data_IF_097915142046
#
_entry.id   IF_097915142046
#
_cell.length_a   1.000
_cell.length_b   1.000
_cell.length_c   1.000
_cell.angle_alpha   90.00
_cell.angle_beta   90.00
_cell.angle_gamma   90.00
#
_symmetry.space_group_name_H-M   'P 1'
#
loop_
_entity.id
_entity.type
_entity.pdbx_description
1 polymer ?
#
# COMPACT_ATOMS: atom_id res chain seq x y z
N UNK A 1 16.39 10.00 28.54
CA UNK A 1 17.30 9.42 27.86
C UNK A 1 16.61 10.01 26.40
N UNK A 2 16.05 10.44 25.78
CA UNK A 2 15.33 11.07 24.62
C UNK A 2 16.01 11.04 23.23
N UNK A 3 15.58 10.35 22.38
CA UNK A 3 16.26 11.04 20.52
C UNK A 3 15.74 12.08 20.13
N UNK A 4 16.21 12.83 19.81
CA UNK A 4 16.36 14.35 19.10
C UNK A 4 15.76 13.89 18.13
N UNK A 5 14.99 13.11 17.33
CA UNK A 5 14.64 12.96 15.88
C UNK A 5 12.87 13.32 15.90
N UNK A 6 12.48 13.11 16.98
CA UNK A 6 10.54 13.59 16.89
C UNK A 6 9.83 12.43 16.20
N UNK A 7 10.70 10.94 16.54
CA UNK A 7 10.38 9.78 15.47
C UNK A 7 9.67 9.33 16.33
N UNK A 8 8.20 9.10 16.24
CA UNK A 8 7.52 8.36 17.42
C UNK A 8 7.46 6.73 16.55
N UNK A 9 8.14 5.75 16.75
CA UNK A 9 7.77 4.05 16.70
C UNK A 9 7.19 4.00 17.31
N UNK A 10 5.90 2.86 16.35
CA UNK A 10 4.94 2.18 16.85
C UNK A 10 4.97 0.48 16.72
N UNK A 11 4.93 -0.54 17.68
CA UNK A 11 5.02 -1.90 17.45
C UNK A 11 3.75 -2.36 17.17
N UNK A 12 2.59 -2.06 17.04
CA UNK A 12 0.97 -2.63 16.83
C UNK A 12 0.29 -1.02 16.60
N UNK A 13 -0.96 -1.88 16.72
CA UNK A 13 -1.94 -0.99 15.88
C UNK A 13 -2.36 -0.46 17.56
N UNK A 14 -2.64 -1.34 18.91
CA UNK A 14 -2.85 -1.02 20.08
C UNK A 14 -1.93 0.32 21.04
N UNK A 15 -0.46 -0.01 20.20
CA UNK A 15 0.79 0.66 20.80
C UNK A 15 0.50 2.12 20.10
N UNK A 16 0.21 1.97 18.77
CA UNK A 16 -0.24 3.63 18.22
C UNK A 16 -1.95 4.42 18.94
N UNK A 17 -2.35 3.31 18.92
CA UNK A 17 -3.92 3.85 19.62
C UNK A 17 -3.66 4.63 21.57
N UNK A 18 -2.61 3.66 21.55
CA UNK A 18 -2.49 4.32 23.17
C UNK A 18 -1.27 5.92 23.34
N UNK A 19 -0.97 5.29 22.21
CA UNK A 19 0.51 6.26 22.61
C UNK A 19 0.49 7.86 21.44
N UNK A 20 -0.84 7.62 20.51
CA UNK A 20 -1.28 8.96 19.51
C UNK A 20 -1.23 9.69 20.56
N UNK A 21 -1.00 10.85 20.34
CA UNK A 21 -1.13 12.23 21.08
C UNK A 21 -2.93 12.47 21.10
N UNK A 22 -3.36 12.53 22.43
CA UNK A 22 -4.76 12.86 22.47
C UNK A 22 -4.66 14.39 21.71
N UNK A 23 -5.69 14.51 20.84
CA UNK A 23 -5.46 16.01 20.33
C UNK A 23 -6.11 16.72 21.48
N UNK A 24 -5.32 17.93 21.46
CA UNK A 24 -5.98 19.53 22.66
C UNK A 24 -7.52 18.78 22.47
N UNK A 25 -7.99 18.69 23.77
CA UNK A 25 -9.80 19.12 23.61
C UNK A 25 -9.86 20.62 23.66
N UNK A 26 -9.92 20.87 22.17
CA UNK A 26 -10.64 22.21 21.46
C UNK A 26 -11.54 22.47 22.61
N UNK A 27 -11.55 23.22 23.47
CA UNK A 27 -12.84 23.65 24.45
C UNK A 27 -13.70 24.05 23.51
N UNK A 28 -14.95 22.76 23.67
CA UNK A 28 -16.18 23.08 22.56
C UNK A 28 -16.61 24.40 23.83
N UNK A 29 -16.98 25.41 23.20
CA UNK A 29 -17.94 26.85 23.72
C UNK A 29 -18.78 26.36 24.64
N UNK A 30 -18.37 26.04 26.13
CA UNK A 30 -19.79 26.33 26.59
C UNK A 30 -20.09 27.35 27.04
N UNK A 31 -21.44 27.40 26.62
CA UNK A 31 -22.33 28.37 26.43
C UNK A 31 -22.22 29.42 27.90
N UNK A 32 -22.42 30.32 28.23
CA UNK A 32 -22.09 31.77 28.78
C UNK A 32 -22.74 31.39 30.35
N UNK A 33 -21.53 32.09 31.40
CA UNK A 33 -21.74 32.63 32.84
C UNK A 33 -21.00 34.26 32.82
N UNK A 34 -22.07 34.98 33.05
CA UNK A 34 -21.59 36.56 32.86
C UNK A 34 -20.29 36.89 34.07
N UNK A 35 -19.24 37.62 33.67
CA UNK A 35 -18.66 38.72 34.00
C UNK A 35 -17.70 39.78 32.88
N UNK A 36 -18.44 40.84 33.37
CA UNK A 36 -17.89 42.04 32.62
C UNK A 36 -16.29 42.47 32.67
N UNK A 37 -15.89 42.50 31.51
CA UNK A 37 -14.49 43.67 31.29
C UNK A 37 -14.47 44.00 30.00
N UNK A 38 -13.62 45.20 29.86
CA UNK A 38 -14.34 45.92 28.30
C UNK A 38 -13.83 45.78 27.12
N UNK A 39 -14.45 45.75 26.03
CA UNK A 39 -13.85 45.77 24.53
C UNK A 39 -12.71 46.51 23.87
N UNK A 40 -12.13 46.08 22.99
CA UNK A 40 -11.46 46.77 21.92
C UNK A 40 -11.94 46.52 20.89
N UNK A 41 -12.30 47.96 20.31
CA UNK A 41 -12.89 47.49 18.97
C UNK A 41 -12.38 46.43 17.92
N UNK A 42 -13.19 45.40 17.32
CA UNK A 42 -12.94 45.20 16.03
C UNK A 42 -13.73 44.98 14.78
N UNK A 43 -13.44 45.40 13.42
CA UNK A 43 -14.01 45.43 12.81
C UNK A 43 -15.25 44.20 12.22
N UNK A 44 -16.20 44.06 12.06
CA UNK A 44 -17.33 43.16 11.68
C UNK A 44 -17.31 42.51 10.62
N UNK A 45 -16.64 41.05 10.74
CA UNK A 45 -16.20 40.24 9.53
C UNK A 45 -18.21 39.50 9.67
N UNK A 46 -18.37 39.75 8.51
CA UNK A 46 -19.46 38.93 8.32
C UNK A 46 -19.95 37.20 8.22
N UNK A 47 -20.54 36.61 9.29
CA UNK A 47 -20.71 35.31 9.85
C UNK A 47 -21.40 34.57 8.92
N UNK A 48 -22.05 34.25 7.53
CA UNK A 48 -22.64 33.63 7.41
C UNK A 48 -22.14 33.48 6.07
N UNK A 49 -21.64 32.01 6.01
CA UNK A 49 -21.30 31.05 5.28
C UNK A 49 -20.58 29.67 6.03
N UNK A 50 -20.57 28.67 5.23
CA UNK A 50 -19.76 27.84 5.87
C UNK A 50 -19.86 26.41 6.77
N UNK A 51 -21.24 25.90 6.66
CA UNK A 51 -21.69 25.31 7.42
C UNK A 51 -22.35 23.97 6.70
N UNK A 52 -22.55 24.49 5.06
CA UNK A 52 -23.11 23.87 4.19
C UNK A 52 -22.60 22.78 3.49
N UNK A 53 -20.92 23.13 3.16
CA UNK A 53 -20.16 22.85 1.75
C UNK A 53 -19.36 21.34 2.69
N UNK A 54 -18.63 21.48 4.17
CA UNK A 54 -18.16 19.88 4.25
C UNK A 54 -19.14 18.83 4.43
N UNK A 55 -20.88 19.13 5.07
CA UNK A 55 -21.54 17.44 4.73
C UNK A 55 -21.71 17.69 3.16
N UNK A 56 -21.82 18.15 2.34
CA UNK A 56 -22.29 17.91 0.99
C UNK A 56 -21.17 17.35 0.05
N UNK A 57 -19.72 17.79 0.40
CA UNK A 57 -18.83 17.40 0.28
C UNK A 57 -18.24 15.48 0.39
N UNK A 58 -18.40 15.47 1.79
CA UNK A 58 -18.53 14.47 2.84
C UNK A 58 -19.52 13.42 2.12
N UNK A 59 -20.90 13.69 1.55
CA UNK A 59 -21.66 12.98 0.97
C UNK A 59 -21.23 12.51 -0.42
N UNK A 60 -20.82 13.65 -1.33
CA UNK A 60 -20.73 13.17 -2.43
C UNK A 60 -19.15 12.30 -2.50
N UNK A 61 -18.04 12.61 -1.67
CA UNK A 61 -17.03 11.32 -1.55
C UNK A 61 -17.66 10.30 -1.67
N UNK A 62 -18.50 10.14 -0.61
CA UNK A 62 -19.32 8.71 0.00
C UNK A 62 -20.12 8.02 -0.97
N UNK A 63 -20.75 9.19 -1.85
CA UNK A 63 -21.38 8.78 -3.26
C UNK A 63 -20.67 8.26 -3.97
N UNK A 64 -19.75 9.15 -4.41
CA UNK A 64 -18.46 7.70 -5.09
C UNK A 64 -17.31 7.08 -5.15
N UNK A 65 -17.27 6.98 -3.90
CA UNK A 65 -16.86 5.68 -3.57
C UNK A 65 -17.81 4.32 -3.60
N UNK A 66 -19.14 4.97 -3.11
CA UNK A 66 -20.54 3.79 -3.50
C UNK A 66 -20.00 3.01 -4.44
N UNK A 67 -20.70 4.01 -5.73
CA UNK A 67 -20.54 4.55 -7.40
C UNK A 67 -19.54 3.47 -7.71
N UNK A 68 -18.41 3.62 -7.23
CA UNK A 68 -17.72 2.68 -7.73
C UNK A 68 -17.25 1.24 -7.53
N UNK A 69 -17.59 1.53 -5.85
CA UNK A 69 -17.27 0.01 -5.37
C UNK A 69 -19.07 -1.47 -6.20
N UNK A 70 -19.57 -0.01 -6.53
CA UNK A 70 -21.08 -0.79 -7.86
C UNK A 70 -20.78 -0.93 -8.91
N UNK A 71 -19.48 -0.85 -9.24
CA UNK A 71 -18.70 -1.42 -10.58
C UNK A 71 -17.79 -2.70 -10.51
N UNK A 72 -17.93 -2.59 -9.34
CA UNK A 72 -17.07 -4.09 -9.38
C UNK A 72 -17.77 -5.26 -9.43
N UNK A 73 -17.79 -6.70 -9.72
CA UNK A 73 -18.40 -7.66 -9.89
C UNK A 73 -18.41 -8.27 -8.58
N UNK A 74 -19.73 -8.85 -8.18
CA UNK A 74 -19.57 -9.50 -6.95
C UNK A 74 -18.83 -10.22 -6.33
N UNK A 75 -18.13 -10.37 -5.69
CA UNK A 75 -17.44 -11.63 -5.07
C UNK A 75 -17.95 -12.43 -4.13
N UNK A 76 -17.99 -13.65 -4.80
CA UNK A 76 -19.05 -14.73 -4.21
C UNK A 76 -18.52 -15.04 -2.77
N UNK A 77 -19.56 -14.56 -1.72
CA UNK A 77 -19.20 -14.59 -0.23
C UNK A 77 -18.58 -16.19 0.34
N UNK A 78 -17.62 -15.41 1.05
CA UNK A 78 -16.47 -16.70 1.71
C UNK A 78 -17.51 -17.31 3.09
N UNK A 79 -18.16 -18.11 2.90
CA UNK A 79 -18.65 -18.77 4.21
C UNK A 79 -18.00 -19.30 5.07
N UNK A 80 -17.63 -18.99 5.93
CA UNK A 80 -16.33 -19.32 7.23
C UNK A 80 -17.07 -20.49 7.99
N UNK A 81 -16.17 -21.84 7.76
CA UNK A 81 -16.48 -22.92 8.54
C UNK A 81 -15.87 -22.63 9.73
N UNK A 82 -16.88 -22.18 10.98
CA UNK A 82 -16.51 -22.47 11.79
C UNK A 82 -16.36 -24.17 12.61
N UNK A 83 -14.95 -23.84 13.54
CA UNK A 83 -15.03 -24.80 14.68
C UNK A 83 -15.89 -26.25 14.59
N UNK A 84 -14.91 -27.28 14.44
CA UNK A 84 -15.11 -28.62 14.65
C UNK A 84 -13.92 -29.38 15.73
N UNK A 85 -14.55 -29.89 16.69
CA UNK A 85 -13.69 -30.70 17.54
C UNK A 85 -15.55 -30.75 18.86
N UNK A 86 -15.55 -32.29 19.46
CA UNK A 86 -15.63 -33.11 18.75
C UNK A 86 -16.88 -33.91 19.65
N UNK A 87 -17.17 -35.42 19.37
CA UNK A 87 -18.44 -36.09 20.15
C UNK A 87 -19.44 -35.86 19.80
N UNK A 88 -20.36 -36.82 19.00
CA UNK A 88 -21.36 -37.66 19.26
C UNK A 88 -21.35 -38.61 18.07
N UNK A 89 -21.65 -39.76 18.80
CA UNK A 89 -21.93 -41.12 18.22
C UNK A 89 -23.67 -41.79 18.34
N UNK A 90 -24.11 -41.49 17.46
CA UNK A 90 -24.77 -42.92 17.61
C UNK A 90 -25.10 -43.48 16.29
N UNK A 91 -24.97 -44.67 16.44
CA UNK A 91 -24.99 -45.96 15.25
C UNK A 91 -26.47 -45.79 14.48
N UNK A 92 -26.85 -45.48 12.98
CA UNK A 92 -28.18 -45.95 12.71
C UNK A 92 -27.28 -46.71 11.41
N UNK A 93 -27.51 -48.15 11.26
CA UNK A 93 -27.42 -48.31 9.95
C UNK A 93 -28.87 -48.26 9.29
N UNK A 94 -27.84 -47.90 7.84
CA UNK A 94 -29.15 -48.03 6.38
C UNK A 94 -28.23 -48.31 5.52
N UNK A 95 -28.11 -49.20 4.55
CA UNK A 95 -27.41 -49.48 3.70
C UNK A 95 -27.88 -48.78 1.98
N UNK A 96 -27.36 -47.58 1.59
CA UNK A 96 -27.72 -47.15 0.44
C UNK A 96 -26.40 -47.49 -0.42
N UNK A 97 -26.86 -47.91 -1.78
CA UNK A 97 -25.64 -48.20 -2.79
C UNK A 97 -25.47 -46.55 -3.07
N UNK A 98 -24.06 -46.23 -3.19
CA UNK A 98 -23.99 -45.20 -4.09
C UNK A 98 -23.01 -45.80 -5.32
N UNK A 99 -24.04 -45.34 -6.51
CA UNK A 99 -23.02 -45.58 -7.41
C UNK A 99 -21.72 -44.88 -7.64
N UNK A 100 -20.71 -45.05 -7.59
CA UNK A 100 -19.53 -44.23 -8.05
C UNK A 100 -19.53 -43.95 -9.18
N UNK A 101 -19.97 -42.60 -9.92
CA UNK A 101 -19.77 -41.72 -10.83
C UNK A 101 -18.40 -41.30 -10.56
N UNK A 102 -17.15 -41.88 -11.84
CA UNK A 102 -16.30 -41.32 -11.58
C UNK A 102 -16.37 -40.81 -12.85
N UNK A 103 -16.88 -38.93 -12.49
CA UNK A 103 -16.69 -38.29 -13.17
C UNK A 103 -14.65 -37.67 -14.10
N UNK A 104 -14.31 -38.45 -14.77
CA UNK A 104 -13.14 -37.69 -15.20
C UNK A 104 -12.77 -36.53 -15.42
N UNK A 105 -13.12 -35.66 -15.04
CA UNK A 105 -12.77 -34.50 -15.17
C UNK A 105 -11.23 -33.99 -16.08
N UNK A 106 -11.54 -34.52 -17.26
CA UNK A 106 -10.81 -34.25 -18.60
C UNK A 106 -9.86 -32.72 -18.28
N UNK A 107 -8.83 -32.51 -17.67
CA UNK A 107 -7.97 -31.05 -17.32
C UNK A 107 -7.74 -30.86 -18.74
N UNK A 108 -8.19 -30.03 -19.17
CA UNK A 108 -7.68 -29.25 -20.87
C UNK A 108 -6.40 -28.93 -20.24
N UNK A 109 -5.36 -28.79 -21.20
CA UNK A 109 -4.05 -28.09 -20.82
C UNK A 109 -3.87 -26.82 -20.59
N UNK A 110 -3.98 -26.01 -19.38
CA UNK A 110 -3.70 -24.82 -19.66
C UNK A 110 -2.64 -24.40 -20.61
N UNK A 111 -3.23 -23.45 -21.45
CA UNK A 111 -2.58 -23.00 -22.34
C UNK A 111 -1.69 -21.84 -22.33
N UNK A 112 -0.13 -22.15 -22.34
CA UNK A 112 0.60 -21.39 -21.91
C UNK A 112 0.76 -20.00 -22.82
N UNK A 113 0.31 -18.89 -22.08
CA UNK A 113 0.04 -18.01 -22.84
C UNK A 113 1.59 -17.29 -23.28
N UNK A 114 1.94 -17.57 -24.46
CA UNK A 114 3.23 -17.10 -25.47
C UNK A 114 2.84 -15.60 -25.39
N UNK A 115 2.68 -14.91 -24.61
CA UNK A 115 2.88 -13.13 -24.07
C UNK A 115 3.97 -13.15 -25.43
N UNK A 116 4.65 -12.67 -26.38
CA UNK A 116 5.27 -11.99 -26.60
C UNK A 116 5.52 -10.55 -26.73
N UNK A 117 5.13 -10.36 -25.12
CA UNK A 117 5.47 -8.91 -25.02
C UNK A 117 6.96 -8.33 -24.64
N UNK A 118 6.95 -7.24 -25.09
CA UNK A 118 8.60 -7.11 -24.94
C UNK A 118 9.47 -6.72 -23.92
N UNK A 119 9.99 -7.29 -22.97
CA UNK A 119 10.72 -7.88 -21.95
C UNK A 119 10.80 -6.28 -21.69
N UNK A 120 11.17 -5.37 -20.45
CA UNK A 120 11.79 -4.27 -19.91
C UNK A 120 12.98 -4.95 -19.29
N UNK A 121 14.14 -4.93 -19.38
CA UNK A 121 15.37 -5.20 -18.94
C UNK A 121 15.68 -4.08 -17.53
N UNK A 122 14.57 -3.57 -16.45
CA UNK A 122 15.07 -2.64 -15.71
C UNK A 122 14.20 -2.75 -14.75
N UNK A 123 14.74 -2.02 -13.85
CA UNK A 123 13.63 -2.21 -12.29
C UNK A 123 12.07 -1.42 -12.84
N UNK A 124 11.05 -2.12 -11.94
CA UNK A 124 9.91 -1.39 -12.03
C UNK A 124 10.12 -0.37 -10.68
N UNK A 125 9.84 0.88 -11.16
CA UNK A 125 10.01 1.88 -10.34
C UNK A 125 8.37 2.53 -10.07
N UNK A 126 7.36 2.87 -9.17
CA UNK A 126 5.88 2.81 -10.26
C UNK A 126 5.53 3.56 -8.91
N UNK A 127 5.17 4.65 -9.25
CA UNK A 127 4.08 5.50 -8.47
C UNK A 127 2.83 5.84 -9.08
N UNK A 128 2.23 5.83 -7.46
CA UNK A 128 0.60 5.48 -7.77
C UNK A 128 -0.03 6.54 -7.09
N UNK A 129 -0.80 7.41 -7.96
CA UNK A 129 -1.91 9.08 -7.54
C UNK A 129 -2.99 8.37 -6.79
N UNK A 130 -3.23 9.11 -5.74
CA UNK A 130 -4.71 9.22 -5.04
C UNK A 130 -5.73 10.09 -5.88
N UNK A 131 -6.84 9.84 -5.19
CA UNK A 131 -7.87 10.85 -6.01
C UNK A 131 -7.72 12.10 -6.29
N UNK A 132 -7.48 12.68 -7.75
CA UNK A 132 -7.11 14.27 -8.32
C UNK A 132 -8.50 14.75 -7.70
N UNK A 133 -9.09 15.21 -6.72
CA UNK A 133 -9.80 16.61 -6.24
C UNK A 133 -9.47 17.77 -6.54
N UNK A 134 -9.45 18.50 -7.74
CA UNK A 134 -9.67 19.49 -8.36
C UNK A 134 -7.88 19.78 -8.38
N UNK A 135 -7.07 20.66 -8.85
CA UNK A 135 -5.97 21.78 -9.21
C UNK A 135 -5.19 22.52 -7.79
N UNK A 136 -5.39 22.04 -6.98
CA UNK A 136 -5.02 22.03 -5.51
C UNK A 136 -4.31 20.45 -5.26
N UNK A 137 -3.72 19.67 -5.66
CA UNK A 137 -2.91 18.88 -5.14
C UNK A 137 -1.50 19.01 -5.30
N UNK A 138 -0.86 18.64 -4.42
CA UNK A 138 0.49 19.06 -4.63
C UNK A 138 0.73 18.15 -5.91
N UNK A 139 1.92 18.49 -6.61
CA UNK A 139 2.89 18.10 -7.67
C UNK A 139 3.96 16.96 -6.92
N UNK A 140 3.91 16.93 -5.54
CA UNK A 140 5.31 16.02 -4.94
C UNK A 140 5.76 14.60 -5.38
N UNK A 141 4.26 14.20 -5.50
CA UNK A 141 4.46 12.77 -6.09
C UNK A 141 5.23 12.48 -7.37
N UNK A 142 4.17 13.51 -8.31
CA UNK A 142 4.79 12.97 -10.20
C UNK A 142 6.49 13.70 -10.02
N UNK A 143 6.63 15.48 -9.31
CA UNK A 143 8.23 15.68 -8.89
C UNK A 143 8.95 14.36 -8.43
N UNK A 144 8.78 13.70 -7.56
CA UNK A 144 9.39 12.79 -7.03
C UNK A 144 10.01 11.73 -8.30
N UNK A 145 8.58 11.58 -9.05
CA UNK A 145 8.86 10.40 -10.16
C UNK A 145 9.34 10.90 -11.41
N UNK A 146 9.14 12.15 -11.57
CA UNK A 146 9.79 13.25 -12.73
C UNK A 146 11.55 13.01 -12.54
N UNK A 147 12.06 12.98 -10.96
CA UNK A 147 13.45 12.91 -10.63
C UNK A 147 13.89 11.91 -10.63
N UNK A 148 13.20 10.24 -10.99
CA UNK A 148 13.82 9.28 -11.24
C UNK A 148 13.61 8.85 -12.47
N UNK A 149 14.76 8.59 -12.91
CA UNK A 149 14.60 8.23 -14.76
C UNK A 149 14.19 6.72 -14.75
N UNK A 150 13.36 6.42 -15.96
CA UNK A 150 12.40 5.40 -16.22
C UNK A 150 11.39 4.85 -14.83
N UNK A 151 11.20 6.11 -13.93
CA UNK A 151 10.10 5.68 -13.47
C UNK A 151 8.42 5.88 -14.40
N UNK A 152 7.61 5.39 -13.61
CA UNK A 152 6.84 5.23 -14.25
C UNK A 152 4.98 5.71 -13.42
N UNK A 153 4.23 6.27 -13.64
CA UNK A 153 3.70 6.84 -12.72
C UNK A 153 1.77 6.28 -13.35
N UNK A 154 0.97 6.27 -12.21
CA UNK A 154 -0.27 5.54 -12.58
C UNK A 154 -1.55 6.13 -11.69
N UNK A 155 -2.66 5.85 -11.96
CA UNK A 155 -3.81 6.09 -11.28
C UNK A 155 -4.69 5.23 -9.92
N UNK A 156 -4.76 5.35 -8.82
CA UNK A 156 -4.92 4.57 -7.93
C UNK A 156 -5.80 3.75 -8.87
N UNK A 157 -6.87 3.92 -10.13
CA UNK A 157 -7.92 3.19 -10.56
C UNK A 157 -6.87 2.51 -11.84
N UNK A 158 -5.92 2.10 -11.95
CA UNK A 158 -4.72 1.58 -12.93
C UNK A 158 -4.05 0.57 -12.23
N UNK A 159 -4.64 -0.36 -11.27
CA UNK A 159 -4.28 -1.15 -10.63
C UNK A 159 -3.86 -2.46 -11.63
N UNK A 160 -4.43 -2.63 -12.83
CA UNK A 160 -3.98 -4.19 -13.63
C UNK A 160 -3.42 -3.96 -14.31
N UNK A 161 -2.74 -2.62 -15.01
CA UNK A 161 -1.88 -1.91 -15.89
C UNK A 161 -0.60 -1.82 -14.79
N UNK A 162 -0.58 -1.75 -13.42
CA UNK A 162 0.68 -1.48 -12.65
C UNK A 162 0.82 -2.86 -12.47
N UNK A 163 -0.10 -3.86 -12.27
CA UNK A 163 0.86 -5.33 -11.69
C UNK A 163 1.18 -6.02 -14.01
N UNK A 164 0.39 -5.53 -14.56
CA UNK A 164 1.24 -6.05 -16.13
C UNK A 164 2.64 -5.56 -16.16
N UNK A 165 2.39 -4.04 -15.73
CA UNK A 165 4.03 -3.47 -16.28
C UNK A 165 5.32 -4.11 -15.40
N UNK A 166 4.78 -4.46 -13.81
CA UNK A 166 5.64 -5.42 -13.47
C UNK A 166 6.00 -6.67 -13.76
N UNK A 167 4.91 -7.40 -14.32
CA UNK A 167 5.00 -8.72 -14.46
C UNK A 167 5.66 -9.08 -16.39
N UNK A 168 5.91 -7.77 -17.04
CA UNK A 168 6.58 -7.64 -18.13
C UNK A 168 8.25 -7.46 -17.85
N UNK A 169 8.46 -7.64 -16.81
CA UNK A 169 10.29 -7.01 -15.41
C UNK A 169 11.04 -8.22 -15.31
N UNK A 170 12.06 -9.11 -15.51
CA UNK A 170 12.64 -10.16 -15.63
C UNK A 170 12.67 -9.88 -13.64
N UNK A 171 12.16 -11.65 -12.85
CA UNK A 171 12.55 -11.51 -11.72
C UNK A 171 13.42 -11.24 -10.52
N UNK A 172 14.23 -10.62 -11.60
CA UNK A 172 15.46 -9.83 -10.72
C UNK A 172 15.83 -9.07 -11.00
N UNK A 173 14.88 -7.81 -11.47
CA UNK A 173 14.77 -6.73 -11.75
C UNK A 173 13.69 -6.23 -10.19
N UNK A 174 14.44 -5.22 -9.58
CA UNK A 174 13.30 -4.94 -7.83
C UNK A 174 12.27 -4.18 -8.59
N UNK A 175 11.10 -4.00 -7.65
CA UNK A 175 10.40 -3.90 -7.75
C UNK A 175 9.90 -2.76 -6.46
N UNK A 176 9.48 -1.60 -6.94
CA UNK A 176 9.33 -0.59 -6.01
C UNK A 176 7.92 0.05 -6.50
N UNK A 177 7.33 0.73 -5.20
CA UNK A 177 5.85 0.87 -5.20
C UNK A 177 5.97 2.23 -4.46
N UNK A 178 5.29 3.20 -4.99
CA UNK A 178 5.03 4.43 -3.93
C UNK A 178 3.73 4.78 -3.72
N UNK A 179 2.95 4.86 -2.78
CA UNK A 179 1.83 5.57 -3.60
C UNK A 179 1.26 6.34 -2.29
N UNK A 180 0.06 7.53 -2.52
CA UNK A 180 -0.36 8.61 -2.33
C UNK A 180 -1.74 8.29 -1.94
N UNK A 181 -2.57 8.66 -0.80
CA UNK A 181 -3.76 8.65 -0.62
C UNK A 181 -4.48 7.45 -1.07
N UNK A 182 -5.19 7.52 -1.90
CA UNK A 182 -6.24 5.88 -2.45
C UNK A 182 -5.10 5.29 -3.28
N UNK A 183 -3.85 5.75 -3.49
CA UNK A 183 -2.67 5.18 -4.36
C UNK A 183 -1.87 4.59 -3.44
N UNK A 184 -1.67 4.80 -2.08
CA UNK A 184 -1.57 3.88 -1.45
C UNK A 184 -1.95 2.61 -1.01
N UNK A 185 -3.57 2.74 -0.97
CA UNK A 185 -4.19 1.56 -0.60
C UNK A 185 -3.94 0.63 -2.06
N UNK A 186 -3.95 1.39 -3.20
CA UNK A 186 -3.61 0.68 -4.43
C UNK A 186 -2.21 -0.18 -4.25
N UNK A 187 -1.82 0.60 -4.05
CA UNK A 187 0.08 0.10 -3.74
C UNK A 187 0.02 -0.83 -3.08
N UNK A 188 -0.59 -1.42 -2.03
CA UNK A 188 -0.81 -2.46 -1.13
C UNK A 188 -1.42 -3.57 -1.83
N UNK A 189 -3.01 -3.22 -2.60
CA UNK A 189 -3.74 -4.01 -3.49
C UNK A 189 -2.36 -4.81 -4.25
N UNK A 190 -1.70 -3.83 -5.19
CA UNK A 190 -0.75 -4.55 -6.09
C UNK A 190 0.16 -5.63 -5.25
N UNK A 191 0.78 -4.94 -4.28
CA UNK A 191 1.68 -5.94 -3.25
C UNK A 191 0.96 -7.24 -3.03
N UNK A 192 -0.32 -7.35 -2.40
CA UNK A 192 -0.82 -8.76 -2.48
C UNK A 192 -1.86 -9.74 -3.33
N UNK A 193 -1.57 -9.08 -4.82
CA UNK A 193 -2.03 -9.35 -5.49
C UNK A 193 -1.03 -10.36 -6.34
N UNK A 194 0.17 -9.25 -6.36
CA UNK A 194 1.59 -10.26 -6.65
C UNK A 194 1.92 -11.14 -5.43
N UNK A 195 1.35 -11.46 -4.57
CA UNK A 195 1.84 -12.12 -3.44
C UNK A 195 0.95 -13.59 -3.30
N UNK A 196 0.51 -13.68 -4.59
CA UNK A 196 -0.38 -14.47 -5.08
C UNK A 196 0.53 -16.08 -5.99
N UNK A 197 0.04 -16.82 -5.53
CA UNK A 197 1.13 -18.29 -6.44
C UNK A 197 1.14 -18.08 -8.43
N UNK A 198 -0.32 -17.13 -8.42
CA UNK A 198 -0.26 -17.28 -10.28
C UNK A 198 0.65 -16.32 -10.60
N UNK A 199 1.12 -15.45 -10.22
CA UNK A 199 2.40 -14.59 -10.22
C UNK A 199 3.31 -15.23 -9.33
N UNK A 200 3.39 -16.37 -8.82
CA UNK A 200 4.94 -16.89 -8.14
C UNK A 200 5.49 -16.50 -7.04
N UNK A 201 4.90 -15.39 -6.47
CA UNK A 201 5.31 -14.69 -5.19
C UNK A 201 5.98 -13.65 -5.10
N UNK A 202 5.58 -12.79 -6.97
CA UNK A 202 6.98 -11.62 -7.02
C UNK A 202 6.81 -11.06 -6.02
N UNK A 203 8.72 -10.52 -5.57
CA UNK A 203 8.79 -9.91 -4.78
C UNK A 203 8.76 -8.28 -4.82
N UNK A 204 8.41 -7.40 -3.77
CA UNK A 204 8.64 -6.08 -4.03
C UNK A 204 9.74 -5.53 -2.91
N UNK A 205 10.62 -5.11 -3.67
CA UNK A 205 12.08 -4.68 -2.81
C UNK A 205 11.51 -3.56 -1.88
N UNK A 206 10.22 -2.62 -1.90
CA UNK A 206 10.07 -1.49 -1.68
C UNK A 206 8.81 -1.13 -1.83
N UNK A 207 7.73 -1.01 -0.64
CA UNK A 207 6.48 -0.03 -0.96
C UNK A 207 6.50 0.77 -0.08
N UNK A 208 6.41 2.49 -0.37
CA UNK A 208 6.15 3.49 0.24
C UNK A 208 4.95 3.62 0.21
N UNK A 209 4.18 3.75 1.45
CA UNK A 209 2.66 4.56 1.47
C UNK A 209 2.74 6.01 2.33
N UNK A 210 1.91 6.91 1.29
CA UNK A 210 1.88 8.07 2.03
C UNK A 210 0.80 8.77 2.51
N UNK A 211 0.40 9.00 3.85
CA UNK A 211 -0.99 9.04 4.27
C UNK A 211 -2.24 8.53 3.31
N UNK A 212 -1.65 6.89 3.78
CA UNK A 212 -2.93 6.10 3.20
C UNK A 212 -4.35 6.19 3.36
N UNK A 213 -5.48 6.47 2.41
CA UNK A 213 -6.68 6.26 2.34
C UNK A 213 -7.53 5.09 1.60
N UNK A 214 -8.46 4.33 2.39
CA UNK A 214 -8.39 2.76 1.94
C UNK A 214 -8.92 2.29 3.03
N UNK A 215 -9.35 0.59 2.61
CA UNK A 215 -9.66 -0.29 3.38
C UNK A 215 -8.72 -1.40 3.27
N UNK A 216 -8.25 -1.87 4.06
CA UNK A 216 -7.82 -3.27 4.48
C UNK A 216 -6.51 -3.34 3.79
N UNK A 217 -5.41 -2.12 4.00
CA UNK A 217 -4.66 -1.88 3.85
C UNK A 217 -3.48 -1.70 4.91
N UNK A 218 -3.91 -1.96 6.38
CA UNK A 218 -3.09 -2.25 7.36
C UNK A 218 -1.97 -3.28 7.57
N UNK A 219 -2.37 -4.39 6.52
CA UNK A 219 -1.48 -5.65 6.57
C UNK A 219 -0.61 -5.88 5.08
N UNK A 220 0.73 -5.86 5.40
CA UNK A 220 1.31 -5.94 4.54
C UNK A 220 1.82 -7.33 4.37
N UNK A 221 1.67 -7.90 2.91
CA UNK A 221 2.03 -9.20 2.72
C UNK A 221 3.56 -9.41 2.75
N UNK A 222 4.08 -11.00 2.25
CA UNK A 222 5.06 -11.62 2.71
C UNK A 222 5.90 -11.26 1.68
N UNK A 223 5.51 -10.50 0.75
CA UNK A 223 6.38 -10.79 -0.59
C UNK A 223 7.00 -9.27 -0.53
N UNK A 224 6.81 -8.46 0.28
CA UNK A 224 7.18 -7.32 0.25
C UNK A 224 8.25 -7.33 1.25
N UNK A 225 9.96 -6.49 1.03
CA UNK A 225 10.76 -6.73 1.70
C UNK A 225 10.83 -5.78 2.94
N UNK A 226 10.65 -4.65 1.99
CA UNK A 226 10.37 -3.15 3.14
C UNK A 226 9.37 -2.29 2.76
N UNK A 227 8.77 -2.28 3.30
CA UNK A 227 7.68 -1.10 3.98
C UNK A 227 7.86 0.22 4.86
N UNK A 228 7.42 1.62 4.04
CA UNK A 228 7.89 2.91 4.64
C UNK A 228 6.40 3.57 4.51
N UNK A 229 5.80 3.51 5.93
CA UNK A 229 4.60 3.77 5.56
C UNK A 229 5.02 5.52 6.45
N UNK A 230 4.32 6.37 5.86
CA UNK A 230 4.15 7.78 6.36
C UNK A 230 2.57 8.05 6.91
N UNK A 231 3.03 8.87 7.65
CA UNK A 231 1.15 9.08 8.22
C UNK A 231 0.90 10.50 8.91
N UNK A 232 0.22 11.09 8.11
CA UNK A 232 -0.20 12.20 8.45
C UNK A 232 -0.92 12.45 9.75
N UNK A 233 -0.73 13.47 10.87
CA UNK A 233 -1.53 13.68 11.77
C UNK A 233 -2.83 14.10 11.84
N UNK A 234 -2.77 14.83 10.38
CA UNK A 234 -4.51 15.99 9.92
C UNK A 234 -5.63 14.25 9.96
N UNK A 235 -6.40 14.75 10.62
CA UNK A 235 -7.76 13.50 11.23
C UNK A 235 -8.84 14.02 9.55
N UNK A 236 -8.65 13.46 8.53
CA UNK A 236 -10.19 13.22 7.83
C UNK A 236 -11.14 12.16 8.03
N UNK A 237 -10.58 11.45 9.06
CA UNK A 237 -11.58 10.69 9.62
C UNK A 237 -11.60 9.24 8.51
N UNK A 238 -10.88 9.01 7.21
CA UNK A 238 -9.96 8.06 6.15
C UNK A 238 -9.34 7.29 6.28
N UNK A 239 -8.04 8.42 7.39
CA UNK A 239 -6.70 7.99 7.18
C UNK A 239 -6.43 6.89 7.60
N UNK A 240 -5.99 5.97 7.30
CA UNK A 240 -5.40 4.14 7.48
C UNK A 240 -4.86 4.38 8.52
N UNK A 241 -4.55 3.23 10.03
CA UNK A 241 -3.53 2.92 11.32
C UNK A 241 -2.36 2.92 10.04
N UNK A 242 -1.83 2.75 11.20
CA UNK A 242 -0.30 2.18 10.83
C UNK A 242 0.10 1.24 10.21
N UNK A 243 0.64 0.42 9.29
CA UNK A 243 0.94 -0.88 8.54
C UNK A 243 1.33 -1.47 9.54
N UNK A 244 1.45 -3.22 9.65
CA UNK A 244 1.64 -3.94 10.25
C UNK A 244 2.36 -5.40 9.26
N UNK A 245 3.32 -5.64 9.24
CA UNK A 245 3.93 -6.60 8.65
C UNK A 245 3.34 -8.04 8.94
N UNK A 246 2.51 -8.66 8.08
CA UNK A 246 1.84 -10.46 8.02
C UNK A 246 3.20 -11.14 8.67
N UNK A 247 4.10 -11.29 8.15
CA UNK A 247 5.07 -11.90 8.58
C UNK A 247 6.60 -11.19 8.80
N UNK A 248 6.86 -11.15 9.85
CA UNK A 248 7.98 -10.21 10.49
C UNK A 248 9.71 -10.70 10.02
N UNK A 249 9.17 -12.32 9.74
CA UNK A 249 10.68 -12.81 9.05
C UNK A 249 10.79 -12.41 7.40
N UNK A 250 10.11 -12.09 7.14
CA UNK A 250 9.82 -11.70 5.72
C UNK A 250 10.08 -10.27 5.25
N UNK A 251 9.44 -9.44 6.13
CA UNK A 251 9.01 -8.17 6.38
C UNK A 251 9.04 -7.24 7.21
N UNK A 252 10.27 -5.89 7.02
CA UNK A 252 9.75 -4.88 7.72
C UNK A 252 9.24 -3.95 7.22
N UNK A 253 8.36 -3.40 8.36
CA UNK A 253 7.57 -2.54 8.30
C UNK A 253 8.05 -0.71 9.13
N UNK A 254 8.16 -0.04 8.75
CA UNK A 254 8.62 0.97 9.49
C UNK A 254 7.57 2.03 9.29
N UNK A 255 6.85 2.83 10.79
CA UNK A 255 5.73 3.29 10.62
C UNK A 255 6.22 5.20 11.23
N UNK A 256 6.17 6.40 10.01
CA UNK A 256 6.59 7.36 10.49
C UNK A 256 5.06 8.22 11.22
N UNK A 257 4.75 8.63 12.26
CA UNK A 257 3.33 9.42 12.16
C UNK A 257 4.45 11.22 12.04
N UNK A 258 3.37 12.00 11.33
CA UNK A 258 4.18 13.33 10.72
C UNK A 258 3.19 14.51 11.47
N UNK A 259 3.77 15.64 11.18
CA UNK A 259 3.19 17.08 11.33
C UNK A 259 2.23 17.56 10.03
N UNK A 260 3.19 16.46 9.18
CA UNK A 260 2.27 17.14 8.03
C UNK A 260 1.14 16.66 7.36
N UNK A 261 0.50 17.74 6.37
CA UNK A 261 -1.07 17.37 6.19
C UNK A 261 -1.43 16.87 4.82
N UNK A 262 -2.43 15.81 5.05
CA UNK A 262 -2.64 14.60 3.79
C UNK A 262 -2.29 15.14 2.57
N UNK A 263 -2.22 16.46 1.97
CA UNK A 263 -1.59 16.55 1.14
C UNK A 263 -0.32 17.12 1.15
N UNK A 264 0.19 17.58 1.81
CA UNK A 264 1.56 17.98 2.34
C UNK A 264 3.07 17.20 2.25
N UNK A 265 2.51 16.20 2.74
CA UNK A 265 3.22 14.86 2.83
C UNK A 265 4.22 14.51 2.12
N UNK A 266 3.64 14.58 0.67
CA UNK A 266 4.07 14.48 -1.10
C UNK A 266 5.37 15.36 -0.83
N UNK A 267 4.61 16.62 -0.76
CA UNK A 267 5.90 17.73 -0.80
C UNK A 267 6.53 18.10 0.39
N UNK A 268 7.07 16.74 1.04
CA UNK A 268 7.91 17.03 2.28
C UNK A 268 9.52 16.89 1.91
N UNK A 269 10.65 17.51 1.81
CA UNK A 269 11.56 17.31 1.69
C UNK A 269 12.37 16.30 2.24
N UNK A 270 11.71 16.23 3.71
CA UNK A 270 12.25 15.32 4.61
C UNK A 270 11.97 13.14 4.03
N UNK A 271 10.45 13.67 4.03
CA UNK A 271 9.71 12.40 3.03
C UNK A 271 10.90 11.61 1.83
N UNK A 272 10.99 13.37 1.12
CA UNK A 272 11.28 12.67 -0.12
C UNK A 272 12.75 12.53 -0.44
N UNK A 273 13.61 13.14 0.44
CA UNK A 273 14.95 12.43 1.13
C UNK A 273 14.82 11.18 1.02
N UNK A 274 14.16 10.42 1.94
CA UNK A 274 13.96 8.98 2.45
C UNK A 274 13.72 8.47 1.43
N UNK A 275 12.85 8.44 0.86
CA UNK A 275 12.12 7.65 -0.22
C UNK A 275 13.70 7.49 -0.90
N UNK A 276 13.95 8.80 -1.67
CA UNK A 276 15.21 8.65 -2.91
C UNK A 276 16.32 8.20 -2.45
N UNK A 277 17.05 8.05 -1.00
CA UNK A 277 17.96 7.21 -0.45
C UNK A 277 17.57 5.89 -0.58
N UNK A 278 16.01 5.08 -0.10
CA UNK A 278 16.11 3.82 -0.18
C UNK A 278 15.70 3.24 -1.42
N UNK A 279 15.11 4.19 -2.35
CA UNK A 279 15.18 3.75 -3.95
C UNK A 279 16.87 3.63 -4.29
N UNK A 280 17.55 4.58 -4.13
CA UNK A 280 19.25 4.73 -4.38
C UNK A 280 19.66 3.72 -3.96
N UNK A 281 19.73 3.08 -2.88
CA UNK A 281 20.00 2.06 -2.30
C UNK A 281 19.93 0.73 -2.75
N UNK A 282 18.81 0.20 -3.42
CA UNK A 282 18.23 -0.80 -4.36
C UNK A 282 18.97 -0.92 -5.54
N UNK A 283 18.63 0.07 -6.06
CA UNK A 283 19.64 0.64 -7.66
C UNK A 283 20.68 -0.04 -7.21
N UNK A 284 21.57 0.87 -6.07
CA UNK A 284 23.11 0.27 -6.22
C UNK A 284 23.61 -1.16 -6.47
N UNK A 285 22.56 -1.77 -5.31
CA UNK A 285 22.72 -2.92 -4.84
C UNK A 285 22.16 -3.93 -5.98
N UNK A 286 20.91 -3.82 -7.22
CA UNK A 286 20.87 -4.78 -8.33
C UNK A 286 21.94 -4.40 -8.85
N UNK A 287 22.43 -3.35 -9.77
CA UNK A 287 23.53 -2.96 -10.00
C UNK A 287 24.62 -3.66 -9.41
N UNK A 288 24.97 -3.99 -8.30
CA UNK A 288 26.34 -4.49 -7.81
C UNK A 288 26.40 -6.20 -8.02
N UNK A 289 24.88 -6.34 -7.81
CA UNK A 289 24.26 -7.82 -7.95
C UNK A 289 24.54 -8.32 -9.32
N UNK A 290 24.07 -7.39 -10.41
CA UNK A 290 24.41 -7.85 -11.70
C UNK A 290 25.94 -8.07 -12.21
N UNK A 291 26.41 -7.38 -11.87
CA UNK A 291 27.94 -7.29 -12.13
C UNK A 291 28.49 -8.50 -11.67
N UNK A 292 27.91 -8.68 -10.06
CA UNK A 292 28.83 -10.14 -9.67
C UNK A 292 28.46 -11.71 -10.31
N UNK A 293 27.36 -11.35 -10.48
CA UNK A 293 26.94 -12.59 -11.61
C UNK A 293 27.23 -12.45 -12.99
N UNK A 294 27.21 -11.16 -13.63
CA UNK A 294 28.27 -11.43 -15.10
C UNK A 294 29.57 -11.82 -14.65
N UNK A 295 30.12 -11.61 -13.82
CA UNK A 295 31.80 -11.70 -14.03
C UNK A 295 32.10 -13.52 -13.21
N UNK A 296 31.22 -13.97 -12.22
CA UNK A 296 31.29 -15.44 -11.89
C UNK A 296 30.58 -16.59 -13.24
N UNK A 297 29.79 -15.78 -14.19
CA UNK A 297 29.20 -16.54 -14.84
C UNK A 297 30.64 -16.63 -15.76
N UNK A 298 31.23 -15.27 -16.21
CA UNK A 298 32.72 -15.49 -17.51
C UNK A 298 33.63 -16.08 -16.79
N UNK A 299 34.00 -16.11 -15.26
CA UNK A 299 34.89 -17.25 -14.58
C UNK A 299 34.94 -18.90 -14.72
N UNK A 300 33.29 -18.86 -14.40
CA UNK A 300 33.00 -20.35 -14.59
C UNK A 300 33.49 -21.02 -16.27
N UNK A 301 32.94 -19.89 -17.03
CA UNK A 301 33.59 -19.87 -19.07
C UNK A 301 34.58 -20.54 -19.02
N UNK A 302 35.79 -20.09 -18.14
CA UNK A 302 37.69 -19.95 -18.60
C UNK A 302 37.55 -21.06 -17.53
N UNK A 303 36.91 -21.35 -16.67
CA UNK A 303 37.75 -22.82 -15.99
C UNK A 303 37.19 -24.08 -16.55
N UNK A 304 36.27 -24.31 -17.19
CA UNK A 304 35.87 -25.11 -18.38
C UNK A 304 36.45 -25.51 -20.17
N UNK A 305 36.84 -24.41 -20.17
CA UNK A 305 37.69 -23.59 -21.61
C UNK A 305 39.23 -24.45 -21.98
N UNK A 306 39.73 -25.24 -20.09
CA UNK A 306 40.89 -25.33 -19.85
C UNK A 306 40.68 -26.92 -19.39
N UNK A 307 40.13 -27.67 -19.25
CA UNK A 307 40.17 -28.71 -19.12
C UNK A 307 40.01 -30.07 -20.47
N UNK A 308 40.38 -29.76 -22.07
CA UNK A 308 40.43 -30.59 -22.68
C UNK A 308 41.39 -30.26 -23.59
N UNK A 309 43.22 -30.63 -22.58
CA UNK A 309 43.90 -30.26 -23.11
C UNK A 309 44.72 -31.77 -22.69
#
# INVERSE_FOLDING_TARGET
MGSETGLIQYKNKTDYLAKKPALPKAALPNTPTSTTIPKPDLVPIDKTATKTSLSEQAKDTAKKVVDAAAKLPPTPPLSVVTDLVPDLIPDIASEEKVEEVAEVIEEKPVEKIERKETIKDRPAIIFIKGLSLSSSSGDGLEDMASAIPKSEVYSWSEKDEVVESILKRPRTQPVILIGHSLGSDTAVEVAQELNKIEYGFRKVDLLVTLDSVGFNNDIISQNVKTNLNFIGDDWYGINDSPNIARNTDYTNVINELRGDTHRGIENSEEVQLKVFERIDALLKGAVAQKMSTKLSIEAHKDLKGHSLQ
#
